data_IF_427380882155
#
_entry.id   IF_427380882155
#
_cell.length_a   1.000
_cell.length_b   1.000
_cell.length_c   1.000
_cell.angle_alpha   90.00
_cell.angle_beta   90.00
_cell.angle_gamma   90.00
#
_symmetry.space_group_name_H-M   'P 1'
#
loop_
_entity.id
_entity.type
_entity.pdbx_description
1 polymer ?
#
# COMPACT_ATOMS: atom_id res chain seq x y z
N UNK A 1 -1.29 -1.39 -3.63
CA UNK A 1 -1.92 -2.23 -3.91
C UNK A 1 -3.31 -1.95 -4.62
N UNK A 2 -4.03 -2.57 -5.00
CA UNK A 2 -5.42 -2.18 -5.66
C UNK A 2 -6.58 -1.93 -5.24
N UNK A 3 -6.81 -2.84 -3.86
CA UNK A 3 -7.39 -2.96 -2.70
C UNK A 3 -7.33 -1.38 -1.95
N UNK A 4 -6.61 -0.68 -1.58
CA UNK A 4 -6.12 0.41 -0.99
C UNK A 4 -6.92 1.08 -2.49
N UNK A 5 -7.43 1.27 -2.93
CA UNK A 5 -8.23 2.07 -3.99
C UNK A 5 -8.81 3.27 -3.71
N UNK A 6 -9.54 3.19 -2.43
CA UNK A 6 -10.76 4.07 -1.73
C UNK A 6 -9.81 5.34 -1.09
N UNK A 7 -8.56 4.75 -0.01
CA UNK A 7 -7.77 5.78 0.11
C UNK A 7 -6.90 6.73 -1.01
N UNK A 8 -6.66 5.90 -1.74
CA UNK A 8 -5.73 6.76 -3.18
C UNK A 8 -6.90 7.47 -3.77
N UNK A 9 -7.98 7.05 -3.78
CA UNK A 9 -8.82 8.39 -4.70
C UNK A 9 -9.63 9.29 -3.59
N UNK A 10 -9.66 9.03 -2.33
CA UNK A 10 -9.75 10.18 -1.20
C UNK A 10 -8.70 11.05 -0.93
N UNK A 11 -7.50 11.05 -1.13
CA UNK A 11 -6.52 11.42 -1.03
C UNK A 11 -6.33 12.26 -2.69
N UNK A 12 -6.41 11.80 -3.42
CA UNK A 12 -6.70 12.89 -4.73
C UNK A 12 -7.78 13.57 -4.52
N UNK A 13 -8.93 13.16 -4.15
CA UNK A 13 -9.90 14.42 -4.02
C UNK A 13 -9.07 15.27 -3.01
N UNK A 14 -8.87 15.17 -2.05
CA UNK A 14 -8.46 15.91 -0.61
C UNK A 14 -7.02 16.99 -1.34
N UNK A 15 -6.43 16.69 -2.24
CA UNK A 15 -5.06 16.89 -2.69
C UNK A 15 -5.54 18.24 -4.08
N UNK A 16 -6.70 17.60 -4.46
CA UNK A 16 -7.04 18.88 -5.67
C UNK A 16 -6.60 17.84 -6.96
N UNK A 17 -6.66 17.02 -7.35
CA UNK A 17 -6.37 16.10 -8.71
C UNK A 17 -7.76 15.72 -9.17
N UNK A 18 -8.23 16.80 -9.03
CA UNK A 18 -10.08 17.00 -9.90
C UNK A 18 -11.35 16.14 -9.82
N UNK A 19 -11.10 15.26 -8.88
CA UNK A 19 -12.47 14.16 -8.50
C UNK A 19 -13.31 15.36 -7.55
N UNK A 20 -14.57 15.05 -7.51
CA UNK A 20 -15.61 15.45 -6.76
C UNK A 20 -15.94 14.83 -5.62
N UNK A 21 -16.73 15.38 -4.94
CA UNK A 21 -17.27 14.30 -3.32
C UNK A 21 -17.84 13.41 -4.30
N UNK A 22 -18.72 13.69 -5.51
CA UNK A 22 -19.90 12.83 -6.03
C UNK A 22 -18.96 11.91 -6.90
N UNK A 23 -18.12 11.60 -7.30
CA UNK A 23 -16.77 10.91 -7.82
C UNK A 23 -16.68 10.08 -6.96
N UNK A 24 -16.54 10.64 -5.64
CA UNK A 24 -16.07 9.30 -4.29
C UNK A 24 -17.14 8.71 -4.05
N UNK A 25 -18.65 9.23 -4.02
CA UNK A 25 -19.65 8.37 -3.76
C UNK A 25 -19.97 7.66 -4.69
N UNK A 26 -19.53 8.09 -5.93
CA UNK A 26 -20.08 6.87 -7.25
C UNK A 26 -18.81 5.64 -7.20
N UNK A 27 -18.19 5.50 -5.71
CA UNK A 27 -17.34 4.86 -5.64
C UNK A 27 -17.93 2.77 -6.10
N UNK A 28 -16.99 2.53 -7.13
CA UNK A 28 -16.94 1.04 -7.68
C UNK A 28 -18.16 0.98 -8.21
N UNK A 29 -19.49 2.05 -8.98
CA UNK A 29 -20.27 2.00 -9.85
C UNK A 29 -20.07 2.07 -11.49
N UNK A 30 -20.64 2.09 -12.13
CA UNK A 30 -20.54 1.50 -13.11
C UNK A 30 -20.00 2.77 -13.95
N UNK A 31 -19.09 3.00 -14.63
CA UNK A 31 -18.71 3.89 -15.71
C UNK A 31 -18.03 5.21 -14.98
N UNK A 32 -17.88 4.93 -13.26
CA UNK A 32 -17.61 6.27 -12.53
C UNK A 32 -16.06 6.06 -12.35
N UNK A 33 -15.59 7.53 -11.89
CA UNK A 33 -14.03 7.72 -12.31
C UNK A 33 -13.58 7.45 -11.23
N UNK A 34 -13.95 6.80 -10.16
CA UNK A 34 -13.66 5.69 -8.84
C UNK A 34 -13.38 4.42 -8.84
N UNK A 35 -13.11 3.40 -10.09
CA UNK A 35 -13.74 2.15 -10.43
C UNK A 35 -12.81 1.74 -8.63
N UNK A 36 -13.45 0.01 -8.83
CA UNK A 36 -12.49 -0.83 -7.72
C UNK A 36 -11.23 -0.99 -7.74
N UNK A 37 -10.46 -0.74 -8.67
CA UNK A 37 -9.56 -1.07 -8.52
C UNK A 37 -8.91 0.26 -9.69
N UNK A 38 -7.82 1.27 -9.08
CA UNK A 38 -6.74 2.10 -10.08
C UNK A 38 -6.74 1.52 -11.82
N UNK A 39 -7.31 2.38 -12.28
CA UNK A 39 -6.56 2.36 -14.06
C UNK A 39 -5.75 3.81 -14.43
N UNK A 40 -4.79 3.62 -14.65
CA UNK A 40 -4.09 4.36 -15.76
C UNK A 40 -4.56 5.16 -16.61
N UNK A 41 -4.98 6.60 -16.70
CA UNK A 41 -5.36 7.39 -17.96
C UNK A 41 -7.59 7.03 -17.25
N UNK A 42 -7.67 6.55 -16.79
CA UNK A 42 -8.79 6.55 -16.38
C UNK A 42 -9.49 7.50 -15.45
N UNK A 43 -8.52 7.85 -14.32
CA UNK A 43 -8.58 8.54 -13.36
C UNK A 43 -7.39 9.64 -12.73
N UNK A 44 -7.46 11.11 -12.78
CA UNK A 44 -6.11 12.03 -12.75
C UNK A 44 -5.53 11.83 -11.78
N UNK A 45 -4.35 11.35 -11.36
CA UNK A 45 -3.17 10.95 -10.69
C UNK A 45 -2.75 9.79 -10.50
N UNK A 46 -3.98 9.09 -11.16
CA UNK A 46 -3.17 7.15 -11.12
C UNK A 46 -2.28 7.05 -11.65
N UNK A 47 -1.13 6.63 -11.49
CA UNK A 47 0.33 6.23 -11.90
C UNK A 47 0.33 4.47 -12.19
N UNK A 48 -0.48 3.69 -11.95
CA UNK A 48 -0.41 2.14 -11.87
C UNK A 48 -1.78 1.76 -11.96
N UNK A 49 -1.78 0.64 -12.86
CA UNK A 49 -3.13 -0.20 -13.10
C UNK A 49 -2.65 -1.08 -11.68
N UNK A 50 -3.61 -1.23 -11.36
CA UNK A 50 -3.32 -2.73 -10.50
C UNK A 50 -4.58 -2.97 -9.64
N UNK A 51 -4.55 -4.28 -9.60
CA UNK A 51 -6.00 -5.01 -8.93
C UNK A 51 -5.60 -6.65 -8.84
N UNK A 52 -4.78 -7.20 -9.79
CA UNK A 52 -4.40 -8.58 -9.22
C UNK A 52 -3.48 -8.49 -8.07
N UNK A 53 -3.31 -9.13 -7.52
CA UNK A 53 -2.14 -9.39 -5.82
C UNK A 53 -1.03 -9.43 -6.41
N UNK A 54 -0.06 -8.51 -5.64
CA UNK A 54 1.09 -8.79 -5.89
C UNK A 54 1.80 -7.82 -6.84
N UNK A 55 1.06 -7.57 -7.79
CA UNK A 55 1.24 -7.12 -9.29
C UNK A 55 1.93 -5.00 -9.10
N UNK A 56 0.76 -4.50 -8.27
CA UNK A 56 1.51 -3.26 -7.86
C UNK A 56 2.59 -2.92 -6.88
N UNK A 57 3.44 -3.95 -6.23
CA UNK A 57 4.17 -4.03 -5.65
C UNK A 57 5.33 -4.28 -6.31
N UNK A 58 5.43 -5.14 -7.42
CA UNK A 58 6.24 -5.55 -8.75
C UNK A 58 6.45 -4.39 -9.46
N UNK A 59 5.53 -3.57 -9.83
CA UNK A 59 5.71 -2.46 -10.49
C UNK A 59 6.19 -1.43 -9.65
N UNK A 60 6.28 -0.92 -8.51
CA UNK A 60 6.64 -0.04 -7.35
C UNK A 60 8.22 -0.76 -7.64
N UNK A 61 8.68 -1.42 -7.87
CA UNK A 61 10.15 -2.03 -7.04
C UNK A 61 10.64 -1.74 -8.92
N UNK A 62 9.60 -1.73 -10.40
CA UNK A 62 10.34 -1.45 -11.47
C UNK A 62 10.70 -0.01 -11.53
N UNK A 63 9.64 0.61 -10.43
CA UNK A 63 9.90 2.03 -10.59
C UNK A 63 10.73 2.58 -9.51
N UNK A 64 11.35 2.21 -9.05
CA UNK A 64 12.67 1.90 -8.09
C UNK A 64 13.88 2.05 -9.15
N UNK A 65 13.35 1.03 -9.47
CA UNK A 65 15.03 0.59 -10.49
C UNK A 65 15.23 1.98 -11.39
N UNK A 66 14.01 2.59 -12.17
CA UNK A 66 13.72 3.49 -13.17
C UNK A 66 13.92 4.55 -12.45
N UNK A 67 13.85 5.63 -11.50
CA UNK A 67 14.32 6.19 -10.51
C UNK A 67 15.90 6.19 -10.31
N UNK A 68 16.37 5.04 -9.87
CA UNK A 68 18.15 5.10 -9.52
C UNK A 68 18.89 5.07 -11.09
N UNK A 69 18.15 4.97 -12.05
CA UNK A 69 18.41 4.57 -13.72
C UNK A 69 18.84 6.30 -14.24
N UNK A 70 17.23 6.78 -13.80
CA UNK A 70 17.27 8.08 -13.87
C UNK A 70 17.91 9.18 -13.24
N UNK A 71 18.28 8.92 -11.96
CA UNK A 71 19.04 9.77 -11.19
C UNK A 71 20.42 9.74 -11.71
N UNK A 72 21.09 8.34 -11.68
CA UNK A 72 22.36 8.53 -12.24
C UNK A 72 22.69 9.22 -13.61
N UNK A 73 21.80 8.97 -14.28
CA UNK A 73 21.66 9.89 -15.39
C UNK A 73 21.60 10.99 -15.71
N UNK A 74 20.81 11.57 -14.90
CA UNK A 74 20.60 13.35 -15.12
C UNK A 74 20.72 13.86 -13.67
N UNK A 75 21.30 13.42 -12.55
CA UNK A 75 22.21 14.15 -11.71
C UNK A 75 20.93 13.85 -10.76
N UNK A 76 21.09 14.02 -9.16
CA UNK A 76 20.38 14.10 -7.85
C UNK A 76 19.79 15.49 -8.19
N UNK A 77 20.38 16.33 -8.33
CA UNK A 77 19.77 17.60 -8.77
C UNK A 77 18.29 18.11 -9.25
N UNK A 78 18.25 16.70 -10.43
CA UNK A 78 16.83 16.78 -11.36
C UNK A 78 16.19 15.87 -10.59
N UNK A 79 16.63 14.54 -10.70
CA UNK A 79 15.81 13.39 -10.04
C UNK A 79 16.12 13.21 -8.34
N UNK A 80 15.06 12.91 -7.60
CA UNK A 80 15.05 13.33 -6.20
C UNK A 80 13.53 13.09 -5.40
N UNK A 81 13.03 11.71 -6.39
CA UNK A 81 12.52 11.45 -5.48
C UNK A 81 12.26 9.84 -5.18
N UNK A 82 11.32 9.27 -4.18
CA UNK A 82 11.25 7.96 -3.50
C UNK A 82 9.78 7.80 -4.12
N UNK A 83 10.04 5.79 -3.87
CA UNK A 83 9.03 5.22 -4.59
C UNK A 83 8.10 4.83 -3.20
N UNK A 84 6.64 5.17 -3.06
CA UNK A 84 5.83 4.44 -1.77
C UNK A 84 4.86 3.54 -2.71
N UNK A 85 4.69 2.18 -2.05
CA UNK A 85 3.56 1.21 -2.22
C UNK A 85 3.35 0.87 -0.59
N UNK A 86 1.62 0.59 -0.96
CA UNK A 86 0.68 0.15 0.00
C UNK A 86 0.54 -1.71 -0.34
N UNK A 87 0.67 -2.59 0.46
CA UNK A 87 0.47 -3.92 0.42
C UNK A 87 -0.51 -4.11 1.73
N UNK A 88 -1.17 -5.00 1.52
CA UNK A 88 -1.81 -6.10 2.20
C UNK A 88 -1.08 -7.38 2.28
N UNK A 89 -1.61 -7.91 3.16
CA UNK A 89 -1.30 -9.56 3.26
C UNK A 89 -1.71 -10.55 2.23
N UNK A 90 -2.29 -10.48 1.28
CA UNK A 90 -2.94 -10.92 -0.44
C UNK A 90 -1.80 -10.53 -0.93
N UNK A 91 -1.42 -9.02 -1.46
CA UNK A 91 0.05 -8.61 -1.59
C UNK A 91 1.24 -9.89 -1.45
N UNK A 92 1.38 -9.75 -0.31
CA UNK A 92 2.32 -10.28 0.47
C UNK A 92 2.76 -11.69 -0.03
N UNK A 93 1.60 -11.86 -0.34
CA UNK A 93 1.38 -13.71 -0.25
C UNK A 93 1.72 -14.88 -1.97
N UNK A 94 1.57 -13.44 -2.58
CA UNK A 94 1.94 -13.93 -3.85
C UNK A 94 2.99 -14.06 -4.25
N UNK A 95 3.65 -14.97 -5.21
CA UNK A 95 5.02 -15.85 -5.68
C UNK A 95 5.76 -14.43 -6.47
N UNK A 96 4.94 -13.22 -6.48
CA UNK A 96 5.58 -12.08 -8.14
C UNK A 96 6.06 -11.02 -6.90
N UNK A 97 5.42 -10.85 -5.38
CA UNK A 97 5.98 -10.19 -4.67
C UNK A 97 7.38 -10.79 -3.56
N UNK A 98 7.43 -11.99 -3.55
CA UNK A 98 8.56 -12.80 -2.85
C UNK A 98 9.90 -12.50 -4.50
N UNK A 99 9.46 -12.93 -5.70
CA UNK A 99 10.73 -12.63 -6.44
C UNK A 99 11.07 -10.59 -6.74
N UNK A 100 9.77 -9.76 -6.29
CA UNK A 100 10.31 -8.47 -6.62
C UNK A 100 10.68 -8.22 -5.39
N UNK A 101 10.34 -8.81 -4.04
CA UNK A 101 11.30 -8.25 -2.97
C UNK A 101 12.68 -8.56 -3.02
N UNK A 102 12.97 -9.96 -3.13
CA UNK A 102 14.20 -10.26 -3.29
C UNK A 102 15.41 -9.12 -4.28
N UNK A 103 14.28 -9.09 -5.19
CA UNK A 103 15.33 -8.44 -6.46
C UNK A 103 15.59 -7.05 -5.51
N UNK A 104 14.78 -6.35 -5.12
CA UNK A 104 14.67 -5.44 -4.63
C UNK A 104 16.14 -5.05 -3.63
N UNK A 105 15.78 -5.86 -2.65
CA UNK A 105 16.90 -6.12 -1.55
C UNK A 105 18.41 -6.26 -2.25
N UNK A 106 18.55 -7.16 -3.04
CA UNK A 106 19.55 -7.49 -4.22
C UNK A 106 20.35 -6.28 -4.41
N UNK A 107 19.34 -5.24 -5.15
CA UNK A 107 19.71 -4.14 -5.70
C UNK A 107 19.82 -2.89 -4.72
N UNK A 108 19.61 -2.91 -3.58
CA UNK A 108 19.88 -1.99 -2.35
C UNK A 108 19.10 -0.55 -2.64
N UNK A 109 17.75 -1.41 -3.55
CA UNK A 109 16.47 0.39 -3.95
C UNK A 109 16.39 1.02 -2.63
N UNK A 110 17.39 1.72 -2.32
CA UNK A 110 17.14 2.81 -0.72
C UNK A 110 16.20 3.47 -1.08
N UNK A 111 15.20 4.06 -1.99
CA UNK A 111 14.21 5.01 -2.38
C UNK A 111 12.66 4.15 -2.75
N UNK A 112 12.62 2.87 -1.86
CA UNK A 112 11.73 2.26 -2.27
C UNK A 112 11.07 1.97 -0.62
N UNK A 113 9.73 2.65 -0.57
CA UNK A 113 9.24 2.17 0.66
C UNK A 113 8.28 1.56 0.66
N UNK A 114 7.58 0.28 1.24
CA UNK A 114 6.80 -0.43 1.20
C UNK A 114 6.04 -0.51 2.06
N UNK A 115 4.96 0.04 2.43
CA UNK A 115 3.86 0.17 3.78
C UNK A 115 3.39 -1.21 3.33
N UNK A 116 3.04 -1.81 4.75
CA UNK A 116 2.25 -3.44 4.61
C UNK A 116 1.20 -3.39 6.00
N UNK A 117 -0.19 -2.79 4.77
CA UNK A 117 -1.39 -3.02 6.05
C UNK A 117 -1.27 -4.50 6.53
N UNK A 118 -0.80 -4.45 7.55
CA UNK A 118 -0.83 -5.69 8.32
C UNK A 118 -2.53 -5.92 9.43
N UNK A 119 -3.58 -6.22 8.70
CA UNK A 119 -5.06 -6.11 9.66
C UNK A 119 -5.02 -7.38 9.81
N UNK A 120 -4.54 -8.60 9.68
CA UNK A 120 -4.43 -9.89 9.81
C UNK A 120 -5.97 -10.68 9.35
N UNK A 121 -6.43 -10.13 7.76
CA UNK A 121 -7.73 -10.25 7.73
C UNK A 121 -7.60 -10.35 6.02
N UNK A 122 -7.78 -11.41 5.32
CA UNK A 122 -8.11 -11.87 3.74
C UNK A 122 -9.79 -12.07 3.48
N UNK A 123 -9.96 -11.95 1.92
CA UNK A 123 -11.17 -12.20 1.86
C UNK A 123 -11.64 -13.01 2.29
N UNK A 124 -11.28 -14.13 2.45
CA UNK A 124 -11.56 -15.96 3.00
C UNK A 124 -12.00 -15.77 4.50
N UNK A 125 -11.04 -14.76 5.32
CA UNK A 125 -11.12 -15.19 6.72
C UNK A 125 -9.76 -15.01 7.36
N UNK A 126 -9.39 -14.57 8.34
CA UNK A 126 -8.02 -14.73 9.46
C UNK A 126 -7.06 -15.24 8.36
N UNK A 127 -5.47 -14.44 8.08
CA UNK A 127 -4.52 -14.35 7.64
C UNK A 127 -4.08 -15.78 7.79
N UNK A 128 -4.05 -16.29 9.29
CA UNK A 128 -3.59 -17.40 9.83
C UNK A 128 -4.18 -18.62 9.30
N UNK A 129 -5.11 -18.73 8.58
CA UNK A 129 -5.38 -19.73 7.73
C UNK A 129 -4.83 -20.21 6.28
N UNK A 130 -4.43 -19.04 5.93
CA UNK A 130 -3.51 -19.43 4.28
C UNK A 130 -2.09 -19.23 5.01
N UNK A 131 -1.75 -18.02 5.89
CA UNK A 131 -0.36 -17.27 5.85
C UNK A 131 0.31 -17.88 7.34
N UNK A 132 1.67 -18.74 7.43
CA UNK A 132 1.90 -18.82 8.77
C UNK A 132 3.62 -18.26 8.36
N UNK A 133 4.18 -17.65 8.21
CA UNK A 133 5.20 -16.98 7.78
C UNK A 133 5.01 -15.41 8.51
N UNK A 134 6.39 -15.15 8.84
CA UNK A 134 6.29 -13.16 9.26
C UNK A 134 6.88 -13.25 8.08
N UNK A 135 6.36 -11.78 7.72
CA UNK A 135 6.74 -10.63 6.49
C UNK A 135 8.22 -10.18 7.34
N UNK A 136 8.40 -9.51 8.25
CA UNK A 136 9.30 -9.29 8.92
C UNK A 136 10.84 -9.57 8.41
N UNK A 137 10.59 -11.05 8.78
CA UNK A 137 11.66 -11.84 8.92
C UNK A 137 12.22 -12.25 7.48
N UNK A 138 11.15 -12.56 6.58
CA UNK A 138 11.24 -12.63 5.53
C UNK A 138 11.76 -11.24 4.40
N UNK A 139 11.28 -10.07 4.92
CA UNK A 139 11.77 -8.75 4.34
C UNK A 139 12.98 -8.63 5.07
N UNK A 140 13.60 -8.99 5.94
CA UNK A 140 15.05 -9.16 6.56
C UNK A 140 15.81 -9.55 5.87
N UNK A 141 15.68 -10.95 5.51
CA UNK A 141 16.25 -12.15 4.68
C UNK A 141 16.68 -11.51 3.37
N UNK A 142 15.48 -10.90 2.87
CA UNK A 142 16.33 -10.22 1.36
C UNK A 142 16.86 -9.20 1.82
N UNK A 143 17.15 -8.80 2.27
CA UNK A 143 18.18 -7.40 3.19
C UNK A 143 17.60 -5.70 2.94
N UNK A 144 16.07 -5.78 2.84
CA UNK A 144 15.03 -5.06 3.34
C UNK A 144 15.61 -4.71 4.97
N UNK A 145 15.94 -3.09 5.17
CA UNK A 145 15.16 -2.80 6.50
C UNK A 145 14.04 -2.97 6.99
N UNK A 146 13.47 -3.36 8.22
CA UNK A 146 12.13 -3.71 8.72
C UNK A 146 11.82 -2.48 9.40
N UNK A 147 10.57 -1.62 9.52
CA UNK A 147 10.44 -0.51 11.15
C UNK A 147 9.04 -1.22 11.12
N UNK A 148 8.64 -1.89 12.14
CA UNK A 148 7.76 -2.50 12.69
C UNK A 148 6.80 -1.55 13.80
N UNK A 149 5.74 -0.90 13.42
CA UNK A 149 5.13 -0.11 14.47
C UNK A 149 4.25 -0.81 15.62
N UNK A 150 3.75 -2.39 15.02
CA UNK A 150 3.15 -3.21 16.64
C UNK A 150 1.76 -2.50 16.35
N UNK A 151 1.48 -2.34 17.64
CA UNK A 151 0.33 -1.84 18.44
C UNK A 151 0.14 -0.18 18.35
N UNK A 152 1.06 0.44 17.68
CA UNK A 152 1.00 1.68 17.21
C UNK A 152 0.78 2.29 15.69
N UNK A 153 0.24 1.21 15.19
CA UNK A 153 -0.24 1.03 13.36
C UNK A 153 -1.12 2.44 13.29
N UNK A 154 -1.87 2.90 14.15
CA UNK A 154 -3.17 3.71 14.01
C UNK A 154 -2.77 5.60 15.11
N UNK A 155 -1.62 5.31 15.28
CA UNK A 155 -0.54 6.95 15.87
C UNK A 155 -0.18 7.27 14.61
N UNK A 156 -0.83 8.52 13.82
CA UNK A 156 -0.28 9.28 13.03
C UNK A 156 0.77 10.21 12.69
N UNK A 157 1.86 10.13 14.33
CA UNK A 157 2.91 10.50 14.40
C UNK A 157 3.91 9.48 14.49
N UNK A 158 3.74 8.10 14.75
CA UNK A 158 4.44 7.16 14.86
C UNK A 158 4.88 6.87 13.33
N UNK A 159 3.47 6.71 12.90
CA UNK A 159 3.81 6.52 11.05
C UNK A 159 4.21 7.66 10.70
N UNK A 160 3.92 9.15 10.58
CA UNK A 160 5.19 10.01 10.34
C UNK A 160 6.73 9.63 10.30
N UNK A 161 7.07 9.54 11.69
CA UNK A 161 7.95 9.32 12.20
C UNK A 161 8.68 7.97 11.51
N UNK A 162 7.84 7.14 11.28
CA UNK A 162 8.38 5.90 10.46
C UNK A 162 8.66 6.14 9.21
N UNK A 163 7.66 6.65 8.17
CA UNK A 163 7.83 7.21 6.99
C UNK A 163 9.14 8.05 6.51
N UNK A 164 9.38 9.27 7.44
CA UNK A 164 10.44 9.87 7.30
C UNK A 164 11.96 9.04 7.21
N UNK A 165 11.50 8.21 8.57
CA UNK A 165 12.92 7.52 8.91
C UNK A 165 13.09 6.65 7.38
N UNK A 166 12.09 5.79 6.98
CA UNK A 166 12.67 5.01 5.78
C UNK A 166 12.39 6.01 4.75
N UNK A 167 12.03 7.40 4.18
CA UNK A 167 12.76 8.12 3.39
C UNK A 167 13.97 8.42 3.63
N UNK A 168 14.86 8.48 4.67
CA UNK A 168 16.28 8.71 4.87
C UNK A 168 17.36 7.36 4.69
N UNK A 169 16.91 6.31 4.55
CA UNK A 169 17.80 5.54 3.79
C UNK A 169 17.71 5.43 2.15
N UNK A 170 19.18 5.50 2.31
CA UNK A 170 19.16 5.32 0.80
C UNK A 170 20.06 3.97 0.63
N UNK A 171 20.34 3.56 1.55
CA UNK A 171 21.24 1.85 1.39
C UNK A 171 20.63 0.89 1.04
N UNK A 172 18.98 1.04 1.52
CA UNK A 172 18.67 -0.54 1.07
C UNK A 172 16.75 -0.04 0.98
N UNK A 173 15.76 -0.61 0.77
CA UNK A 173 14.41 -0.97 0.62
C UNK A 173 14.09 -0.72 2.42
N UNK A 174 13.08 -0.16 2.25
CA UNK A 174 12.43 0.01 3.47
C UNK A 174 11.13 -0.58 3.69
N UNK A 175 10.70 -2.00 4.44
CA UNK A 175 9.15 -2.10 4.67
C UNK A 175 8.88 -1.42 6.30
N UNK A 176 7.58 -0.78 6.33
CA UNK A 176 7.11 0.09 6.92
C UNK A 176 6.00 -0.94 7.31
N UNK A 177 5.70 -1.47 8.35
CA UNK A 177 4.60 -2.93 8.94
C UNK A 177 3.67 -1.54 9.91
N UNK A 178 2.11 -1.58 9.65
CA UNK A 178 1.44 -1.01 10.04
C UNK A 178 0.00 -2.02 10.49
N UNK A 179 0.08 -2.30 11.65
CA UNK A 179 -0.73 -3.25 12.38
C UNK A 179 -2.25 -2.24 12.47
N UNK A 180 -3.03 -2.41 11.44
CA UNK A 180 -4.36 -1.92 11.26
C UNK A 180 -5.34 -2.34 11.90
N UNK A 181 -6.91 -2.16 11.62
CA UNK A 181 -7.93 -2.74 11.71
C UNK A 181 -8.98 -2.32 10.93
N UNK A 182 -9.19 -3.66 10.47
CA UNK A 182 -10.38 -3.65 9.15
C UNK A 182 -11.71 -2.79 9.61
N UNK A 183 -12.31 -2.06 9.32
CA UNK A 183 -13.93 -1.76 9.29
C UNK A 183 -13.98 -0.69 10.37
N UNK A 184 -12.11 -0.47 11.30
CA UNK A 184 -12.70 0.53 12.18
C UNK A 184 -12.86 2.02 11.54
N UNK A 185 -13.83 2.91 12.62
CA UNK A 185 -14.41 2.24 13.82
C UNK A 185 -16.00 1.85 13.98
N UNK A 186 -16.09 0.62 13.09
CA UNK A 186 -17.19 -0.04 13.29
C UNK A 186 -17.64 -0.40 14.18
N UNK A 187 -18.67 -0.76 15.25
CA UNK A 187 -18.68 -1.51 16.77
C UNK A 187 -19.36 -2.77 16.33
N UNK A 188 -19.35 -3.56 15.16
CA UNK A 188 -19.71 -4.45 14.68
C UNK A 188 -18.80 -5.22 13.23
N UNK A 189 -17.76 -4.37 12.68
CA UNK A 189 -16.88 -5.14 11.55
C UNK A 189 -15.93 -5.14 11.82
N UNK A 190 -15.16 -4.14 13.08
CA UNK A 190 -13.70 -3.62 13.75
C UNK A 190 -13.26 -5.54 13.45
N UNK A 191 -12.15 -5.68 12.46
CA UNK A 191 -11.25 -7.23 12.96
C UNK A 191 -12.34 -8.45 11.91
N UNK A 192 -13.47 -7.66 12.04
CA UNK A 192 -14.12 -8.77 10.81
C UNK A 192 -13.88 -8.95 9.66
N UNK A 193 -13.38 -10.47 9.09
CA UNK A 193 -13.75 -10.57 7.50
C UNK A 193 -14.79 -10.20 6.65
N UNK A 194 -15.90 -9.56 7.07
CA UNK A 194 -17.22 -8.88 6.39
C UNK A 194 -16.95 -8.13 5.89
N UNK A 195 -15.87 -6.93 6.92
CA UNK A 195 -15.30 -5.68 6.31
C UNK A 195 -14.81 -5.68 5.35
N UNK A 196 -14.13 -6.83 4.77
CA UNK A 196 -13.36 -6.53 3.48
C UNK A 196 -14.21 -6.95 1.94
N UNK A 197 -14.45 -5.55 1.58
CA UNK A 197 -14.90 -5.33 0.03
C UNK A 197 -16.20 -5.06 0.13
N UNK A 198 -16.96 -4.92 1.85
CA UNK A 198 -18.42 -4.46 1.80
C UNK A 198 -18.54 -3.43 2.28
N UNK A 199 -19.65 -3.14 1.84
CA UNK A 199 -20.48 -1.72 2.31
C UNK A 199 -21.04 -1.59 3.37
N UNK A 200 -20.75 -0.70 4.23
CA UNK A 200 -20.91 -0.53 5.47
C UNK A 200 -22.86 -0.61 5.35
N UNK A 201 -23.89 -0.56 6.55
CA UNK A 201 -25.02 -0.61 6.56
C UNK A 201 -25.47 1.09 7.22
N UNK A 202 -26.37 1.45 6.79
CA UNK A 202 -26.75 2.81 7.06
C UNK A 202 -26.87 3.01 9.02
N UNK A 203 -26.92 1.65 9.50
CA UNK A 203 -27.02 1.67 11.09
C UNK A 203 -26.03 1.35 11.62
N UNK A 204 -24.45 1.35 10.98
CA UNK A 204 -23.34 1.42 10.88
C UNK A 204 -22.56 2.75 10.76
N UNK A 205 -23.25 3.15 10.01
CA UNK A 205 -22.71 4.58 9.61
C UNK A 205 -22.93 5.58 10.62
N UNK A 206 -24.44 5.79 11.13
CA UNK A 206 -25.12 6.33 12.14
C UNK A 206 -24.36 6.43 13.43
N UNK A 207 -24.06 5.49 14.14
CA UNK A 207 -23.17 5.03 15.12
C UNK A 207 -21.87 5.94 15.46
#
# INVERSE_FOLDING_TARGET
AGHASILQYAMLYLTGYGLSLDDIKDFRQWDSLTPGHPEVGHTAGVEVTTGPLGQGFANAVGMAISERWLREKFGSENIDHSIFTICGDGDLSEGVSHEAASLAGQQRLGRLVCIYDDNHVTIDGPTELALQDNAAKRFEAYGWEVIDLGESGEDLNKIEEALLLAKSNEDQPTLVIIRSHIGFPSPTLTDAPSAHGYAFKDEEIAE
#
